data_IF_458210177386
#
_entry.id   IF_458210177386
#
_cell.length_a   1.000
_cell.length_b   1.000
_cell.length_c   1.000
_cell.angle_alpha   90.00
_cell.angle_beta   90.00
_cell.angle_gamma   90.00
#
_symmetry.space_group_name_H-M   'P 1'
#
loop_
_entity.id
_entity.type
_entity.pdbx_description
1 polymer ?
#
# COMPACT_ATOMS: atom_id res chain seq x y z
N UNK A 1 37.36 70.75 20.25
CA UNK A 1 37.50 69.85 21.14
C UNK A 1 36.36 69.39 21.36
N UNK A 2 35.77 67.87 21.09
CA UNK A 2 34.75 67.19 21.41
C UNK A 2 34.98 66.90 22.03
N UNK A 3 33.81 66.19 23.26
CA UNK A 3 34.43 65.58 24.02
C UNK A 3 34.15 63.96 24.09
N UNK A 4 35.39 63.37 24.79
CA UNK A 4 35.39 61.86 24.91
C UNK A 4 34.30 61.27 25.23
N UNK A 5 33.06 61.81 25.37
CA UNK A 5 31.50 61.10 26.20
C UNK A 5 30.79 60.71 24.77
N UNK A 6 31.35 61.65 23.58
CA UNK A 6 30.31 61.75 22.49
C UNK A 6 30.59 60.49 21.40
N UNK A 7 31.75 59.75 21.48
CA UNK A 7 32.30 58.68 20.55
C UNK A 7 32.13 57.45 21.25
N UNK A 8 31.20 57.34 22.87
CA UNK A 8 30.53 56.04 23.03
C UNK A 8 29.14 55.58 22.32
N UNK A 9 28.83 56.44 21.69
CA UNK A 9 27.25 56.63 21.43
C UNK A 9 27.07 56.04 20.07
N UNK A 10 27.81 55.71 19.04
CA UNK A 10 28.04 55.70 17.61
C UNK A 10 28.38 54.14 17.37
N UNK A 11 28.35 53.45 18.31
CA UNK A 11 28.92 51.88 17.25
C UNK A 11 28.13 50.78 18.01
N UNK A 12 26.86 50.89 18.74
CA UNK A 12 25.62 49.48 19.45
C UNK A 12 25.10 49.42 18.36
N UNK A 13 24.57 49.73 17.02
CA UNK A 13 23.55 49.48 16.25
C UNK A 13 23.49 48.72 15.22
N UNK A 14 25.15 48.32 14.29
CA UNK A 14 25.49 47.51 13.82
C UNK A 14 25.87 45.76 13.64
N UNK A 15 25.21 46.10 14.57
CA UNK A 15 26.14 43.85 15.52
C UNK A 15 24.43 43.04 15.53
N UNK A 16 23.48 44.00 15.24
CA UNK A 16 21.76 43.31 15.84
C UNK A 16 21.54 43.04 14.25
N UNK A 17 21.87 43.52 13.06
CA UNK A 17 21.54 42.57 11.89
C UNK A 17 21.73 41.63 11.12
N UNK A 18 22.98 41.08 11.77
CA UNK A 18 23.43 39.83 11.34
C UNK A 18 23.44 38.23 11.61
N UNK A 19 22.71 38.12 12.94
CA UNK A 19 22.14 37.00 13.52
C UNK A 19 20.86 37.08 12.88
N UNK A 20 19.92 37.66 12.33
CA UNK A 20 18.96 36.83 10.98
C UNK A 20 18.98 36.15 9.96
N UNK A 21 20.18 35.40 9.73
CA UNK A 21 20.17 34.39 8.82
C UNK A 21 18.82 34.38 8.94
N UNK A 22 18.03 34.27 7.70
CA UNK A 22 16.86 33.39 7.64
C UNK A 22 17.20 31.63 7.59
N UNK A 23 17.23 31.13 8.36
CA UNK A 23 17.20 29.65 8.23
C UNK A 23 15.70 29.51 7.45
N UNK A 24 16.14 29.36 5.96
CA UNK A 24 15.26 29.20 5.24
C UNK A 24 14.88 27.88 5.33
N UNK A 25 13.87 26.78 6.56
CA UNK A 25 13.57 25.36 6.38
C UNK A 25 14.09 25.41 5.05
N UNK A 26 14.59 23.93 4.86
CA UNK A 26 15.05 23.57 3.95
C UNK A 26 13.55 22.33 3.84
N UNK A 27 13.14 22.91 2.75
CA UNK A 27 11.65 22.52 2.29
C UNK A 27 12.01 20.57 2.28
N UNK A 28 11.51 20.04 3.27
CA UNK A 28 12.25 18.36 2.83
C UNK A 28 11.63 18.20 1.79
N UNK A 29 12.84 17.44 1.00
CA UNK A 29 12.28 16.82 -0.52
C UNK A 29 11.86 15.89 -0.18
N UNK A 30 10.59 16.01 -0.83
CA UNK A 30 9.24 14.72 -0.64
C UNK A 30 9.97 13.60 -1.97
N UNK A 31 10.89 12.61 -1.31
CA UNK A 31 10.91 11.64 -1.64
C UNK A 31 9.81 11.25 -2.75
N UNK A 32 10.09 10.80 -4.02
CA UNK A 32 9.35 10.12 -5.28
C UNK A 32 8.57 9.18 -4.43
N UNK A 33 7.25 8.94 -4.96
CA UNK A 33 6.38 7.99 -4.39
C UNK A 33 6.97 6.71 -5.26
N UNK A 34 7.68 5.60 -4.34
CA UNK A 34 8.01 4.31 -4.97
C UNK A 34 6.74 3.45 -5.70
N UNK A 35 6.81 2.94 -6.73
CA UNK A 35 5.64 2.26 -7.02
C UNK A 35 6.05 0.75 -7.03
N UNK A 36 5.01 0.11 -6.82
CA UNK A 36 5.35 -1.67 -7.05
C UNK A 36 4.28 -1.92 -8.20
N UNK A 37 4.77 -2.93 -9.34
CA UNK A 37 3.89 -3.57 -9.76
C UNK A 37 3.11 -4.63 -9.12
N UNK A 38 1.63 -5.06 -10.01
CA UNK A 38 0.96 -5.86 -9.37
C UNK A 38 1.38 -7.23 -11.24
N UNK A 39 2.31 -8.16 -10.64
CA UNK A 39 2.98 -9.08 -11.46
C UNK A 39 1.90 -9.88 -12.24
N UNK A 40 0.19 -9.62 -11.50
CA UNK A 40 -0.20 -11.18 -11.98
C UNK A 40 -0.46 -11.48 -13.45
N UNK A 41 0.26 -9.97 -14.57
CA UNK A 41 -0.20 -10.32 -15.70
C UNK A 41 0.98 -11.02 -16.46
N UNK A 42 1.77 -11.43 -15.65
CA UNK A 42 3.22 -11.64 -15.82
C UNK A 42 3.39 -13.44 -15.16
N UNK A 43 2.62 -13.82 -15.03
CA UNK A 43 1.79 -15.47 -14.32
C UNK A 43 2.19 -16.32 -15.70
N UNK A 44 3.42 -17.40 -14.87
CA UNK A 44 3.84 -18.19 -16.08
C UNK A 44 5.46 -18.13 -16.15
N UNK A 45 6.06 -16.85 -16.40
CA UNK A 45 7.00 -16.66 -16.81
C UNK A 45 8.07 -17.32 -15.63
N UNK A 46 9.40 -18.22 -15.78
CA UNK A 46 10.50 -18.17 -14.80
C UNK A 46 10.39 -17.08 -14.19
N UNK A 47 11.65 -17.69 -12.84
CA UNK A 47 11.47 -16.47 -11.84
C UNK A 47 12.74 -15.69 -12.26
N UNK A 48 13.64 -15.79 -12.62
CA UNK A 48 14.22 -15.13 -13.45
C UNK A 48 14.00 -13.86 -14.51
N UNK A 49 13.56 -14.52 -15.77
CA UNK A 49 12.68 -13.62 -16.53
C UNK A 49 11.90 -13.05 -16.10
N UNK A 50 10.76 -13.28 -14.92
CA UNK A 50 10.12 -12.20 -14.37
C UNK A 50 10.44 -11.28 -13.21
N UNK A 51 12.10 -11.84 -13.03
CA UNK A 51 12.56 -10.25 -12.45
C UNK A 51 13.48 -9.34 -13.27
N UNK A 52 13.70 -10.12 -14.02
CA UNK A 52 14.31 -9.00 -15.35
C UNK A 52 13.61 -8.41 -15.74
N UNK A 53 12.15 -8.95 -16.28
CA UNK A 53 11.29 -8.05 -17.03
C UNK A 53 10.98 -7.16 -16.37
N UNK A 54 10.75 -7.50 -14.91
CA UNK A 54 10.30 -5.82 -14.27
C UNK A 54 11.01 -5.09 -13.46
N UNK A 55 12.55 -5.72 -13.34
CA UNK A 55 13.85 -4.43 -13.71
C UNK A 55 13.89 -3.48 -15.14
N UNK A 56 13.62 -4.45 -16.08
CA UNK A 56 13.78 -3.63 -17.35
C UNK A 56 12.35 -2.25 -17.59
N UNK A 57 11.43 -2.46 -16.96
CA UNK A 57 10.13 -2.12 -16.65
C UNK A 57 10.39 -0.75 -15.56
N UNK A 58 11.54 -0.61 -14.93
CA UNK A 58 12.09 0.22 -13.88
C UNK A 58 11.19 0.10 -12.72
N UNK A 59 10.48 -0.89 -12.44
CA UNK A 59 10.26 -1.36 -10.63
C UNK A 59 11.31 -1.39 -9.93
N UNK A 60 11.31 -1.03 -8.79
CA UNK A 60 11.99 -1.41 -7.73
C UNK A 60 10.84 -2.22 -7.00
N UNK A 61 9.83 -2.45 -6.61
CA UNK A 61 8.72 -2.53 -5.79
C UNK A 61 7.60 -3.79 -6.84
N UNK A 62 7.39 -4.86 -6.41
CA UNK A 62 6.43 -6.05 -7.01
C UNK A 62 5.40 -6.21 -5.60
N UNK A 63 4.00 -6.48 -6.43
CA UNK A 63 2.86 -7.07 -5.74
C UNK A 63 3.27 -8.19 -6.56
N UNK A 64 3.28 -9.71 -5.72
CA UNK A 64 3.48 -11.02 -6.12
C UNK A 64 2.62 -11.94 -6.02
N UNK A 65 1.62 -12.00 -6.77
CA UNK A 65 0.80 -13.62 -6.67
C UNK A 65 1.05 -15.14 -5.90
N UNK A 66 0.83 -14.87 -4.04
CA UNK A 66 0.74 -16.01 -3.63
C UNK A 66 0.14 -16.36 -3.21
N UNK A 67 -0.57 -17.23 -3.94
CA UNK A 67 -2.43 -17.76 -4.20
C UNK A 67 -2.80 -18.92 -5.02
N UNK A 68 -3.68 -19.57 -5.33
CA UNK A 68 -4.16 -20.60 -5.96
C UNK A 68 -3.81 -20.15 -7.66
N UNK A 69 -3.27 -20.48 -8.58
CA UNK A 69 -3.02 -19.90 -9.77
C UNK A 69 -2.26 -18.47 -9.75
N UNK A 70 -1.70 -18.25 -8.84
CA UNK A 70 -0.13 -17.16 -8.67
C UNK A 70 1.09 -17.71 -9.24
N UNK A 71 2.07 -16.75 -8.70
CA UNK A 71 3.09 -17.18 -9.52
C UNK A 71 4.02 -18.33 -7.99
N UNK A 72 3.35 -18.15 -6.83
CA UNK A 72 3.61 -19.41 -5.84
C UNK A 72 2.43 -19.59 -5.64
N UNK A 73 2.13 -20.95 -5.51
CA UNK A 73 1.29 -21.80 -4.56
C UNK A 73 1.23 -21.93 -3.32
N UNK A 74 0.31 -21.86 -2.66
CA UNK A 74 0.54 -21.97 -1.07
C UNK A 74 0.84 -23.06 -0.93
N UNK A 75 0.61 -24.46 -1.51
CA UNK A 75 1.00 -25.77 -0.79
C UNK A 75 2.96 -25.86 -1.77
N UNK A 76 3.25 -24.86 -2.31
CA UNK A 76 5.00 -25.41 -2.49
C UNK A 76 5.21 -23.94 -1.97
N UNK A 77 4.70 -22.79 -1.11
CA UNK A 77 5.22 -21.92 -0.66
C UNK A 77 6.43 -21.44 0.15
N UNK A 78 6.97 -23.10 0.96
CA UNK A 78 8.42 -23.30 1.32
C UNK A 78 9.10 -23.51 0.36
N UNK A 79 8.66 -23.69 -0.50
CA UNK A 79 10.03 -24.02 -1.51
C UNK A 79 10.44 -22.33 -2.95
N UNK A 80 9.30 -22.88 -3.35
CA UNK A 80 8.83 -21.75 -4.14
C UNK A 80 9.23 -20.65 -3.76
N UNK A 81 8.68 -19.71 -2.97
CA UNK A 81 8.38 -18.28 -2.34
C UNK A 81 9.80 -18.30 -2.05
N UNK A 82 10.86 -18.48 -1.33
CA UNK A 82 12.75 -18.15 -1.41
C UNK A 82 13.11 -18.48 -3.00
N UNK A 83 12.61 -19.24 -3.61
CA UNK A 83 13.89 -18.62 -5.15
C UNK A 83 12.84 -17.27 -5.58
N UNK A 84 11.93 -17.22 -6.09
CA UNK A 84 11.01 -16.27 -6.12
C UNK A 84 12.11 -14.63 -5.60
N UNK A 85 11.62 -15.03 -4.67
CA UNK A 85 12.77 -13.69 -3.45
C UNK A 85 13.56 -13.65 -4.02
N UNK A 86 14.63 -14.85 -4.25
CA UNK A 86 16.09 -14.56 -4.55
C UNK A 86 16.19 -14.10 -5.83
N UNK A 87 15.34 -14.58 -6.77
CA UNK A 87 15.33 -13.96 -8.61
C UNK A 87 15.39 -12.56 -8.11
N UNK A 88 13.83 -11.82 -7.68
CA UNK A 88 14.03 -10.28 -7.47
C UNK A 88 15.75 -9.83 -7.09
N UNK A 89 15.48 -9.99 -6.07
CA UNK A 89 16.42 -9.58 -5.24
C UNK A 89 18.31 -9.88 -6.48
N UNK A 90 18.43 -10.39 -6.76
CA UNK A 90 19.13 -10.82 -8.22
C UNK A 90 19.21 -9.04 -9.32
N UNK A 91 18.08 -8.69 -8.75
CA UNK A 91 17.30 -7.56 -10.19
C UNK A 91 17.22 -6.01 -9.29
N UNK A 92 17.91 -6.05 -8.03
CA UNK A 92 17.72 -5.07 -7.01
C UNK A 92 15.77 -4.89 -6.74
N UNK A 93 14.74 -5.86 -6.71
CA UNK A 93 13.83 -5.85 -7.17
C UNK A 93 12.71 -6.16 -5.96
N UNK A 94 12.40 -5.75 -5.16
CA UNK A 94 12.16 -5.96 -3.48
C UNK A 94 10.39 -6.56 -3.86
N UNK A 95 10.13 -7.40 -3.30
CA UNK A 95 8.69 -8.23 -3.06
C UNK A 95 8.24 -6.99 -2.04
N UNK A 96 6.98 -6.40 -2.23
CA UNK A 96 6.75 -5.19 -0.98
C UNK A 96 5.10 -5.76 -0.46
N UNK A 97 4.47 -6.68 -1.25
CA UNK A 97 3.08 -7.17 -0.82
C UNK A 97 3.25 -8.31 -1.65
N UNK A 98 2.63 -9.47 -0.93
CA UNK A 98 2.07 -10.58 -1.42
C UNK A 98 0.66 -11.21 -1.56
N UNK A 99 -0.04 -10.58 -3.22
CA UNK A 99 -1.84 -11.29 -3.39
C UNK A 99 -1.64 -12.62 -2.53
N UNK A 100 -3.02 -12.98 -1.69
CA UNK A 100 -2.83 -14.06 -1.41
C UNK A 100 -4.89 -14.67 -1.22
N UNK A 101 -5.05 -15.76 -0.93
CA UNK A 101 -6.01 -15.95 -0.71
C UNK A 101 -6.96 -16.11 0.30
N UNK A 102 -5.89 -15.57 1.58
CA UNK A 102 -6.19 -15.57 2.93
C UNK A 102 -7.36 -14.47 3.55
N UNK A 103 -7.66 -15.44 4.01
CA UNK A 103 -9.05 -14.30 5.28
C UNK A 103 -9.20 -14.88 6.44
N UNK A 104 -8.60 -15.67 6.78
CA UNK A 104 -8.73 -16.21 8.44
C UNK A 104 -7.65 -17.37 8.43
N UNK A 105 -7.34 -17.89 9.30
CA UNK A 105 -5.87 -18.78 10.22
C UNK A 105 -6.70 -19.87 9.50
N UNK A 106 -6.68 -20.84 8.51
CA UNK A 106 -7.20 -22.06 8.26
C UNK A 106 -6.30 -22.73 7.39
N UNK A 107 -6.46 -23.82 7.29
CA UNK A 107 -5.47 -25.58 6.70
C UNK A 107 -5.17 -25.58 5.14
N UNK A 108 -6.93 -25.10 4.59
CA UNK A 108 -7.19 -24.96 3.29
C UNK A 108 -6.33 -23.77 2.68
N UNK A 109 -6.10 -23.05 3.27
CA UNK A 109 -5.63 -21.68 2.66
C UNK A 109 -4.16 -21.57 3.36
N UNK A 110 -3.21 -22.37 3.80
CA UNK A 110 -2.07 -22.96 4.46
C UNK A 110 -1.97 -21.57 5.10
N UNK A 111 -2.29 -20.98 5.68
CA UNK A 111 -2.23 -19.55 6.32
C UNK A 111 -1.32 -19.14 6.80
N UNK A 112 -1.00 -19.96 8.05
CA UNK A 112 0.44 -20.41 8.82
C UNK A 112 1.78 -20.34 7.65
N UNK A 113 1.94 -21.53 6.86
CA UNK A 113 2.76 -21.90 6.12
C UNK A 113 3.09 -20.44 5.46
N UNK A 114 2.02 -19.77 4.25
CA UNK A 114 2.20 -19.07 3.95
C UNK A 114 2.83 -18.04 4.51
N UNK A 115 2.44 -17.46 5.70
CA UNK A 115 2.98 -16.23 6.53
C UNK A 115 3.90 -15.99 6.87
N UNK A 116 4.25 -17.30 7.58
CA UNK A 116 5.42 -17.61 8.24
C UNK A 116 6.42 -17.60 7.60
N UNK A 117 6.53 -18.01 6.14
CA UNK A 117 7.68 -18.42 5.16
C UNK A 117 7.68 -17.12 5.00
N UNK A 118 7.08 -15.90 4.52
CA UNK A 118 6.92 -14.51 4.19
C UNK A 118 7.61 -13.67 5.45
N UNK A 119 7.39 -14.06 6.22
CA UNK A 119 7.96 -13.31 7.57
C UNK A 119 9.55 -13.78 7.62
N UNK A 120 10.30 -14.72 7.56
CA UNK A 120 11.05 -15.43 7.53
C UNK A 120 12.16 -14.70 6.20
N UNK A 121 11.58 -14.43 5.15
CA UNK A 121 11.67 -14.14 3.87
C UNK A 121 11.80 -12.26 4.18
N UNK A 122 11.53 -11.92 5.03
CA UNK A 122 11.38 -10.61 5.39
C UNK A 122 10.26 -9.72 4.60
N UNK A 123 9.59 -10.57 3.91
CA UNK A 123 8.49 -10.02 2.91
C UNK A 123 7.28 -9.09 3.89
N UNK A 124 7.16 -7.32 4.16
CA UNK A 124 6.51 -7.00 4.93
C UNK A 124 5.31 -6.69 4.80
N UNK A 125 3.97 -7.43 3.77
CA UNK A 125 2.85 -6.91 3.81
C UNK A 125 2.14 -8.27 2.88
N UNK A 126 1.19 -8.64 2.90
CA UNK A 126 0.30 -9.26 2.38
C UNK A 126 -1.05 -8.71 2.34
N UNK A 127 -1.85 -8.72 0.77
CA UNK A 127 -2.86 -8.29 0.87
C UNK A 127 -3.71 -9.49 0.58
N UNK A 128 -4.83 -9.53 2.02
CA UNK A 128 -6.09 -10.59 2.04
C UNK A 128 -7.29 -10.69 0.74
N UNK A 129 -7.67 -12.04 0.82
CA UNK A 129 -8.93 -11.78 -0.16
C UNK A 129 -9.95 -11.20 0.64
N UNK A 130 -11.00 -10.96 -0.26
CA UNK A 130 -12.28 -10.50 0.29
C UNK A 130 -13.40 -11.40 1.25
N UNK A 131 -13.76 -10.58 2.20
CA UNK A 131 -15.32 -11.28 2.39
C UNK A 131 -16.73 -10.63 1.79
N UNK A 132 -17.09 -11.79 1.48
CA UNK A 132 -18.62 -11.54 0.77
C UNK A 132 -19.82 -11.65 1.91
N UNK A 133 -20.93 -10.82 1.51
CA UNK A 133 -22.20 -11.06 2.04
C UNK A 133 -22.79 -12.37 1.17
N UNK A 134 -23.47 -12.88 2.38
CA UNK A 134 -24.53 -14.30 1.58
C UNK A 134 -25.92 -13.47 1.57
N UNK A 135 -26.53 -13.11 0.63
CA UNK A 135 -27.84 -12.81 0.48
C UNK A 135 -28.77 -13.39 1.25
N UNK A 136 -29.77 -12.63 2.34
CA UNK A 136 -31.12 -12.49 2.82
C UNK A 136 -30.37 -13.66 4.81
N UNK A 137 -28.83 -13.19 4.55
CA UNK A 137 -28.46 -12.92 6.14
C UNK A 137 -28.43 -11.59 6.45
N UNK A 138 -28.40 -11.65 7.79
CA UNK A 138 -27.87 -10.36 8.54
C UNK A 138 -26.71 -9.72 8.11
N UNK A 139 -26.53 -8.46 8.15
CA UNK A 139 -24.92 -8.05 7.62
C UNK A 139 -24.60 -7.85 9.03
N UNK A 140 -25.27 -7.80 9.86
CA UNK A 140 -25.12 -7.78 11.54
C UNK A 140 -24.23 -9.43 12.05
N UNK A 141 -24.76 -10.07 12.21
CA UNK A 141 -24.56 -11.18 12.39
C UNK A 141 -23.49 -11.99 11.21
N UNK A 142 -23.56 -11.75 10.42
CA UNK A 142 -22.27 -11.91 9.38
C UNK A 142 -20.92 -11.31 9.86
N UNK A 143 -20.96 -9.83 10.21
CA UNK A 143 -19.67 -9.47 10.63
C UNK A 143 -19.03 -9.55 11.86
N UNK A 144 -20.29 -10.03 12.52
CA UNK A 144 -19.91 -10.75 14.12
C UNK A 144 -19.25 -11.90 13.79
N UNK A 145 -19.46 -12.81 12.77
CA UNK A 145 -18.63 -14.02 12.22
C UNK A 145 -17.45 -13.95 11.83
N UNK A 146 -17.49 -12.34 11.09
CA UNK A 146 -15.59 -12.07 10.75
C UNK A 146 -15.23 -11.45 11.50
N UNK A 147 -15.44 -10.74 12.62
CA UNK A 147 -14.40 -10.57 13.61
C UNK A 147 -13.70 -11.33 14.40
N UNK A 148 -13.85 -12.95 14.97
CA UNK A 148 -12.81 -13.69 15.76
C UNK A 148 -11.78 -14.09 14.16
N UNK A 149 -12.02 -13.88 13.31
CA UNK A 149 -10.76 -14.46 12.19
C UNK A 149 -10.49 -13.96 11.75
N UNK A 150 -10.76 -12.27 12.19
CA UNK A 150 -9.66 -11.31 11.47
C UNK A 150 -9.04 -11.37 12.54
N UNK A 151 -9.53 -11.48 14.13
CA UNK A 151 -8.93 -11.37 15.31
C UNK A 151 -7.49 -11.81 15.57
N UNK A 152 -8.24 -13.16 14.76
CA UNK A 152 -6.98 -14.21 15.25
C UNK A 152 -5.99 -14.21 13.91
N UNK A 153 -5.87 -13.86 12.43
CA UNK A 153 -5.21 -13.76 11.37
C UNK A 153 -4.18 -12.14 12.43
N UNK A 154 -4.79 -10.99 12.59
CA UNK A 154 -3.95 -9.69 13.12
C UNK A 154 -3.19 -10.81 14.17
N UNK A 155 -3.12 -11.18 14.43
CA UNK A 155 -2.82 -11.81 15.89
C UNK A 155 -1.58 -12.53 15.62
N UNK A 156 -1.28 -13.78 14.22
CA UNK A 156 -0.35 -14.47 13.54
C UNK A 156 0.61 -13.56 12.87
N UNK A 157 -0.44 -12.51 11.68
CA UNK A 157 0.52 -11.49 11.29
C UNK A 157 1.38 -11.03 12.18
N UNK A 158 0.65 -10.11 13.64
CA UNK A 158 2.03 -9.61 14.28
C UNK A 158 3.20 -10.61 14.94
N UNK A 159 2.62 -11.88 15.39
CA UNK A 159 4.08 -12.62 15.61
C UNK A 159 4.98 -12.65 14.19
N UNK A 160 4.47 -13.25 13.18
CA UNK A 160 5.46 -13.09 11.99
C UNK A 160 5.51 -11.77 11.43
N UNK A 161 5.18 -10.99 11.97
CA UNK A 161 6.04 -9.50 11.57
C UNK A 161 5.76 -9.31 9.97
N UNK A 162 4.26 -9.99 9.54
CA UNK A 162 3.60 -9.53 8.05
C UNK A 162 2.24 -9.09 8.30
N UNK A 163 2.44 -7.71 7.50
CA UNK A 163 1.52 -6.79 8.22
C UNK A 163 0.01 -7.15 7.16
N UNK A 164 -1.07 -7.06 7.45
CA UNK A 164 -2.51 -7.51 6.59
C UNK A 164 -3.19 -6.54 5.73
N UNK A 165 -3.28 -6.39 4.49
CA UNK A 165 -3.69 -5.06 3.77
C UNK A 165 -5.15 -5.45 3.76
N UNK A 166 -6.28 -5.08 3.52
CA UNK A 166 -7.75 -5.26 3.04
C UNK A 166 -7.94 -4.57 2.02
N UNK A 167 -8.03 -5.13 0.94
CA UNK A 167 -8.99 -4.30 -1.01
C UNK A 167 -10.12 -4.17 -0.47
N UNK A 168 -10.64 -3.00 -0.71
CA UNK A 168 -11.78 -3.11 -0.99
C UNK A 168 -12.51 -3.28 -2.24
N UNK A 169 -13.50 -4.17 -2.57
CA UNK A 169 -14.17 -4.74 -4.04
C UNK A 169 -15.23 -3.58 -4.11
N UNK A 170 -15.74 -3.52 -4.99
CA UNK A 170 -16.79 -2.20 -5.98
C UNK A 170 -18.45 -3.49 -5.45
N UNK A 171 -19.30 -2.95 -5.35
CA UNK A 171 -20.68 -4.01 -5.40
C UNK A 171 -21.05 -4.55 -3.73
N UNK A 172 -22.58 -4.51 -3.91
CA UNK A 172 -23.32 -4.95 -2.87
C UNK A 172 -23.12 -6.08 -1.91
N UNK A 173 -22.34 -7.17 -2.79
CA UNK A 173 -22.26 -8.46 -2.23
C UNK A 173 -20.52 -8.45 -1.22
N UNK A 174 -19.93 -7.14 -1.61
CA UNK A 174 -18.84 -6.88 -0.69
C UNK A 174 -18.64 -6.37 0.70
N UNK A 175 -17.95 -7.27 1.60
CA UNK A 175 -17.71 -6.42 2.56
C UNK A 175 -16.46 -5.30 2.76
N UNK A 176 -16.76 -4.10 3.17
CA UNK A 176 -15.67 -2.86 3.00
C UNK A 176 -16.31 -2.32 1.58
N UNK A 177 -17.16 -2.56 0.55
CA UNK A 177 -17.78 -1.73 -0.06
C UNK A 177 -18.17 -0.35 -0.20
N UNK A 178 -19.17 -0.46 1.18
CA UNK A 178 -19.54 1.13 1.72
C UNK A 178 -18.19 1.34 3.34
N UNK A 179 -17.08 0.99 2.82
CA UNK A 179 -16.09 1.34 3.60
C UNK A 179 -17.21 0.95 5.54
N UNK A 180 -17.77 1.58 5.82
CA UNK A 180 -18.04 1.64 7.32
C UNK A 180 -18.73 -0.06 7.82
N UNK A 181 -18.43 -0.87 7.01
CA UNK A 181 -18.78 -1.88 7.82
C UNK A 181 -17.06 -2.42 8.27
N UNK A 182 -16.24 -2.52 7.18
CA UNK A 182 -14.76 -2.61 7.50
C UNK A 182 -14.29 -1.82 8.66
N UNK A 183 -14.51 -0.33 8.23
CA UNK A 183 -13.78 0.34 9.44
C UNK A 183 -14.51 0.11 11.03
N UNK A 184 -15.72 -0.98 10.88
CA UNK A 184 -16.62 -1.68 12.12
C UNK A 184 -15.58 -2.37 12.57
N UNK A 185 -15.51 -3.38 12.14
CA UNK A 185 -14.43 -4.49 11.86
C UNK A 185 -12.94 -4.19 12.15
N UNK A 186 -12.15 -3.33 12.35
CA UNK A 186 -10.95 -2.85 12.55
C UNK A 186 -10.90 -1.92 13.57
N UNK A 187 -12.19 -1.37 14.12
CA UNK A 187 -12.57 -0.55 15.30
C UNK A 187 -12.20 -0.45 16.69
N UNK A 188 -12.12 -1.99 16.52
CA UNK A 188 -11.51 -2.60 18.02
C UNK A 188 -9.48 -3.55 17.88
N UNK A 189 -9.31 -3.37 16.84
CA UNK A 189 -8.09 -3.48 16.48
C UNK A 189 -6.95 -2.39 16.90
N UNK A 190 -6.48 -2.11 18.25
CA UNK A 190 -5.53 -0.78 18.56
C UNK A 190 -4.71 -0.56 17.09
N UNK A 191 -4.53 0.78 17.29
CA UNK A 191 -3.23 1.28 16.39
C UNK A 191 -1.78 1.09 16.80
N UNK A 192 -1.96 0.78 17.72
CA UNK A 192 -0.59 0.27 18.36
C UNK A 192 0.12 -0.78 18.40
N UNK A 193 -0.53 -2.02 18.03
CA UNK A 193 -0.25 -3.20 17.48
C UNK A 193 -0.12 -3.25 16.29
N UNK A 194 0.26 -2.14 15.31
CA UNK A 194 0.55 -1.44 14.14
C UNK A 194 1.78 -0.82 14.28
N UNK A 195 2.99 -1.36 13.96
CA UNK A 195 4.27 -0.83 14.43
C UNK A 195 4.14 0.66 14.34
N UNK A 196 5.47 1.25 14.95
CA UNK A 196 5.80 2.83 14.86
C UNK A 196 6.78 3.12 14.20
N UNK A 197 5.83 3.25 13.15
CA UNK A 197 6.20 3.72 11.26
C UNK A 197 5.14 4.59 10.83
N UNK A 198 5.67 6.07 10.56
CA UNK A 198 5.20 6.83 10.20
C UNK A 198 4.53 6.27 8.86
N UNK A 199 3.06 5.81 8.41
CA UNK A 199 2.34 6.05 7.40
C UNK A 199 0.98 4.80 7.52
N UNK A 200 0.31 5.14 6.87
CA UNK A 200 -1.26 4.82 6.61
C UNK A 200 -1.44 3.22 6.17
N UNK A 201 -2.55 2.33 6.73
CA UNK A 201 -3.13 1.19 6.54
C UNK A 201 -3.08 1.25 5.13
N UNK A 202 -3.28 0.35 4.10
CA UNK A 202 -3.76 0.08 2.59
C UNK A 202 -5.27 -0.06 3.02
N UNK A 203 -6.15 0.79 3.34
CA UNK A 203 -7.14 1.00 2.70
C UNK A 203 -7.27 1.74 1.38
N UNK A 204 -6.84 1.11 0.00
CA UNK A 204 -7.33 1.48 -0.91
C UNK A 204 -8.27 2.65 -1.38
N UNK A 205 -8.17 3.54 -0.32
CA UNK A 205 -8.91 4.66 -0.68
C UNK A 205 -8.21 5.76 -0.73
N UNK A 206 -8.15 6.98 -1.94
CA UNK A 206 -7.88 7.80 -2.34
C UNK A 206 -7.80 8.70 -1.28
N UNK A 207 -6.26 8.77 -0.40
CA UNK A 207 -6.25 10.01 0.60
C UNK A 207 -7.17 10.72 0.58
N UNK A 208 -8.32 10.71 1.34
CA UNK A 208 -9.11 11.80 2.47
C UNK A 208 -8.48 12.25 3.62
N UNK A 209 -7.70 13.46 3.85
CA UNK A 209 -7.21 13.84 5.00
C UNK A 209 -7.88 14.13 5.70
N UNK A 210 -8.78 13.54 6.50
CA UNK A 210 -9.62 14.68 7.73
C UNK A 210 -8.49 15.05 9.09
N UNK A 211 -7.88 16.00 8.54
CA UNK A 211 -7.27 16.53 9.53
C UNK A 211 -8.43 16.84 11.11
N UNK A 212 -7.91 16.40 12.28
CA UNK A 212 -8.37 16.97 13.60
C UNK A 212 -7.67 18.19 13.86
N UNK A 213 -8.53 19.09 14.20
CA UNK A 213 -8.43 20.29 14.61
C UNK A 213 -8.62 20.27 16.26
N UNK A 214 -8.24 20.83 16.98
CA UNK A 214 -7.89 20.52 17.90
C UNK A 214 -9.14 21.02 19.09
N UNK A 215 -10.21 21.20 18.46
CA UNK A 215 -11.49 21.92 19.28
C UNK A 215 -12.42 21.20 19.11
N UNK A 216 -12.16 19.69 18.93
CA UNK A 216 -13.72 18.95 18.60
C UNK A 216 -15.34 18.74 18.31
N UNK A 217 -14.65 19.70 17.39
CA UNK A 217 -16.00 19.99 16.54
C UNK A 217 -15.91 19.74 14.96
N UNK A 218 -16.63 18.64 14.84
CA UNK A 218 -16.34 17.92 13.37
C UNK A 218 -17.25 18.76 12.68
N UNK A 219 -16.69 19.29 11.61
CA UNK A 219 -17.20 19.95 10.41
C UNK A 219 -17.28 19.79 9.27
N UNK A 220 -18.40 19.44 8.40
CA UNK A 220 -18.67 18.34 7.38
C UNK A 220 -18.10 19.90 6.52
N UNK A 221 -16.71 19.45 5.46
CA UNK A 221 -16.45 20.08 3.94
C UNK A 221 -17.85 20.55 2.97
N UNK A 222 -18.25 21.72 2.99
CA UNK A 222 -19.08 22.46 2.22
C UNK A 222 -18.88 21.32 0.52
N UNK A 223 -20.02 20.74 0.28
CA UNK A 223 -20.17 20.16 -0.77
C UNK A 223 -19.82 20.75 -2.51
N UNK A 224 -17.98 20.38 -2.83
CA UNK A 224 -17.81 20.98 -4.45
C UNK A 224 -18.75 20.90 -4.91
N UNK A 225 -19.43 21.71 -5.49
CA UNK A 225 -20.42 22.28 -6.61
C UNK A 225 -19.59 21.37 -7.41
N UNK A 226 -20.28 19.66 -7.93
CA UNK A 226 -19.80 19.95 -9.48
C UNK A 226 -20.56 20.67 -10.59
N UNK A 227 -19.23 20.80 -11.51
CA UNK A 227 -19.62 21.30 -12.74
C UNK A 227 -20.61 20.73 -13.90
N UNK A 228 -21.65 21.15 -14.48
CA UNK A 228 -22.55 19.78 -15.44
C UNK A 228 -21.71 19.99 -16.67
N UNK A 229 -20.56 18.92 -16.62
CA UNK A 229 -20.46 18.57 -17.48
C UNK A 229 -21.50 17.51 -18.52
N UNK A 230 -21.57 17.84 -19.69
CA UNK A 230 -22.82 17.17 -20.13
C UNK A 230 -22.20 15.70 -20.64
N UNK A 231 -23.14 14.65 -20.73
CA UNK A 231 -22.87 13.22 -21.74
C UNK A 231 -22.30 13.49 -22.89
N UNK A 232 -21.44 13.78 -23.32
CA UNK A 232 -20.61 13.64 -24.48
C UNK A 232 -19.81 12.02 -25.00
N UNK A 233 -20.07 11.30 -25.78
CA UNK A 233 -19.67 9.84 -26.15
C UNK A 233 -18.23 10.15 -26.94
N UNK A 234 -17.40 9.85 -26.48
CA UNK A 234 -16.23 9.29 -27.16
C UNK A 234 -15.21 8.56 -26.57
N UNK A 235 -14.65 7.07 -27.41
CA UNK A 235 -14.53 5.93 -27.42
C UNK A 235 -12.99 5.47 -26.54
N UNK A 236 -12.94 4.51 -26.17
CA UNK A 236 -11.71 3.61 -25.59
C UNK A 236 -10.66 3.48 -26.89
N UNK A 237 -9.75 3.87 -26.37
CA UNK A 237 -8.62 3.47 -27.77
C UNK A 237 -7.02 4.11 -26.91
N UNK A 238 -6.87 2.93 -26.24
CA UNK A 238 -5.58 2.80 -26.04
C UNK A 238 -4.62 1.77 -25.55
N UNK A 239 -5.83 0.42 -25.13
CA UNK A 239 -5.17 -0.67 -24.70
C UNK A 239 -4.12 -1.76 -25.87
N UNK A 240 -5.00 -1.03 -27.13
CA UNK A 240 -4.57 -2.13 -28.32
C UNK A 240 -2.85 -2.24 -28.86
N UNK A 241 -2.41 -1.09 -28.66
CA UNK A 241 -1.19 -0.93 -28.93
C UNK A 241 0.17 -1.38 -28.25
N UNK A 242 -0.26 -1.76 -27.03
CA UNK A 242 0.72 -2.52 -26.01
C UNK A 242 0.82 -4.15 -26.56
N UNK A 243 -0.60 -4.45 -27.03
CA UNK A 243 -0.63 -6.10 -27.15
C UNK A 243 -0.17 -6.39 -28.58
N UNK A 244 0.22 -5.76 -29.55
CA UNK A 244 1.09 -5.76 -30.77
C UNK A 244 2.47 -5.56 -30.69
N UNK A 245 3.31 -5.44 -29.78
CA UNK A 245 4.79 -5.13 -29.87
C UNK A 245 5.18 -6.32 -28.61
N UNK A 246 3.94 -7.22 -28.30
CA UNK A 246 4.72 -8.56 -27.25
C UNK A 246 4.50 -9.88 -28.35
N UNK A 247 3.62 -9.64 -29.81
CA UNK A 247 3.41 -10.25 -29.95
C UNK A 247 4.84 -10.65 -31.14
N UNK A 248 5.56 -9.59 -31.78
CA UNK A 248 6.31 -9.29 -32.75
C UNK A 248 7.69 -9.72 -32.61
N UNK A 249 8.00 -9.82 -30.55
CA UNK A 249 9.13 -10.59 -30.80
C UNK A 249 9.48 -11.92 -30.18
N UNK A 250 8.19 -12.65 -30.52
CA UNK A 250 8.17 -13.98 -30.35
C UNK A 250 8.16 -14.55 -31.64
N UNK A 251 8.28 -14.10 -32.86
CA UNK A 251 8.32 -14.64 -34.06
C UNK A 251 10.05 -14.37 -34.86
N UNK A 252 10.84 -13.93 -34.18
CA UNK A 252 11.99 -13.61 -34.64
C UNK A 252 13.03 -14.80 -33.99
N UNK A 253 12.68 -16.24 -33.68
CA UNK A 253 13.58 -17.19 -33.19
C UNK A 253 13.12 -18.42 -33.78
N UNK A 254 12.82 -17.93 -35.16
CA UNK A 254 12.83 -19.62 -35.72
C UNK A 254 14.02 -19.73 -36.73
#
# INVERSE_FOLDING_TARGET
MLSRRAMLGLSGSLMAGAMLRPVLAATPSLKAPEFSLFTKHLVGLPYDQLAETVAELGFKGVEAPVRKGGHVEPARVEEDLPKLVEAFKKCDVKITLMTTDINAVNAADRSEKVLRTAGALGIPSYRMKWYGYVAGKSHWDQLDAIKPQLRDLVSLSREVRVLPGYQNHSGPKYVGAGIWDMAMLMRRSKAACLGRTNWPWLVTISRWSISRTSTGRVSWPKVARWPKAGWGRTPWCSCEKLATRVRSASMSNT
#
